data_IF_771102916856
#
_entry.id   IF_771102916856
#
_cell.length_a   1.000
_cell.length_b   1.000
_cell.length_c   1.000
_cell.angle_alpha   90.00
_cell.angle_beta   90.00
_cell.angle_gamma   90.00
#
_symmetry.space_group_name_H-M   'P 1'
#
loop_
_entity.id
_entity.type
_entity.pdbx_description
1 polymer ?
#
# COMPACT_ATOMS: atom_id res chain seq x y z
N UNK A 1 -8.24 -4.77 -37.62
CA UNK A 1 -9.15 -4.52 -36.44
C UNK A 1 -8.46 -3.77 -35.59
N UNK A 2 -8.41 -2.34 -35.77
CA UNK A 2 -7.83 -1.84 -34.50
C UNK A 2 -8.81 -1.43 -33.53
N UNK A 3 -8.00 -2.15 -32.65
CA UNK A 3 -8.40 -2.03 -30.67
C UNK A 3 -8.30 -0.65 -30.70
N UNK A 4 -9.65 -0.21 -29.92
CA UNK A 4 -9.77 0.73 -29.79
C UNK A 4 -8.92 0.77 -28.09
N UNK A 5 -7.99 2.55 -28.40
CA UNK A 5 -7.30 2.23 -27.45
C UNK A 5 -7.94 2.86 -26.43
N UNK A 6 -8.95 3.61 -26.25
CA UNK A 6 -9.61 4.03 -25.15
C UNK A 6 -10.87 3.33 -24.97
N UNK A 7 -10.97 2.40 -25.37
CA UNK A 7 -11.88 0.95 -24.75
C UNK A 7 -11.63 0.46 -23.39
N UNK A 8 -12.49 0.99 -22.47
CA UNK A 8 -12.52 0.40 -21.50
C UNK A 8 -12.06 1.57 -20.07
N UNK A 9 -11.73 2.73 -20.66
CA UNK A 9 -11.17 4.09 -19.94
C UNK A 9 -12.33 4.65 -19.42
N UNK A 10 -12.33 4.67 -17.89
CA UNK A 10 -13.20 5.46 -17.28
C UNK A 10 -12.83 7.07 -17.00
N UNK A 11 -13.62 7.63 -16.84
CA UNK A 11 -13.43 8.81 -16.44
C UNK A 11 -13.07 9.33 -14.90
N UNK A 12 -13.10 8.03 -14.29
CA UNK A 12 -12.37 7.70 -12.51
C UNK A 12 -11.33 7.48 -13.39
N UNK A 13 -10.64 6.10 -13.68
CA UNK A 13 -9.63 6.13 -14.58
C UNK A 13 -8.61 7.19 -15.31
N UNK A 14 -9.34 8.10 -15.63
CA UNK A 14 -8.98 9.51 -16.12
C UNK A 14 -8.32 10.29 -15.10
N UNK A 15 -9.10 10.95 -14.41
CA UNK A 15 -8.96 11.85 -13.45
C UNK A 15 -8.42 11.70 -12.27
N UNK A 16 -7.97 10.28 -11.68
CA UNK A 16 -7.87 9.93 -10.32
C UNK A 16 -6.22 10.34 -9.99
N UNK A 17 -5.25 10.63 -11.03
CA UNK A 17 -4.00 11.29 -10.67
C UNK A 17 -4.33 12.71 -10.34
N UNK A 18 -4.93 13.45 -11.02
CA UNK A 18 -5.19 15.08 -10.62
C UNK A 18 -6.05 14.79 -9.04
N UNK A 19 -6.79 13.84 -8.94
CA UNK A 19 -7.49 13.60 -7.51
C UNK A 19 -6.37 13.58 -6.72
N UNK A 20 -5.69 12.78 -6.80
CA UNK A 20 -4.51 12.41 -5.92
C UNK A 20 -3.83 13.62 -5.90
N UNK A 21 -2.87 14.28 -6.71
CA UNK A 21 -2.58 15.80 -6.49
C UNK A 21 -3.04 16.44 -6.01
N UNK A 22 -4.60 16.88 -5.61
CA UNK A 22 -5.37 17.78 -4.96
C UNK A 22 -5.29 17.42 -3.73
N UNK A 23 -5.32 16.14 -3.40
CA UNK A 23 -4.94 15.25 -1.64
C UNK A 23 -3.48 15.73 -1.39
N UNK A 24 -2.37 15.91 -2.43
CA UNK A 24 -0.95 16.00 -1.71
C UNK A 24 -0.81 17.59 -1.67
N UNK A 25 -1.86 18.42 -2.56
CA UNK A 25 -1.51 19.79 -2.68
C UNK A 25 -1.85 20.72 -1.65
N UNK A 26 -3.06 20.21 -1.28
CA UNK A 26 -4.06 20.93 -0.46
C UNK A 26 -3.46 20.79 1.31
N UNK A 27 -2.52 20.17 1.48
CA UNK A 27 -1.47 19.70 2.32
C UNK A 27 -0.34 20.31 2.36
N UNK A 28 -0.15 21.07 1.38
CA UNK A 28 1.24 21.79 1.24
C UNK A 28 2.25 19.94 2.20
N UNK A 29 2.14 19.45 1.16
CA UNK A 29 3.63 17.95 1.41
C UNK A 29 4.36 18.27 0.87
N UNK A 30 5.65 17.95 1.78
CA UNK A 30 6.67 18.44 0.99
C UNK A 30 7.54 17.09 0.79
N UNK A 31 7.02 16.06 1.24
CA UNK A 31 7.57 14.36 1.03
C UNK A 31 6.82 13.44 0.62
N UNK A 32 6.25 12.70 0.01
CA UNK A 32 5.32 12.16 -0.44
C UNK A 32 6.02 10.35 -0.39
N UNK A 33 5.88 9.21 0.93
CA UNK A 33 5.98 8.37 0.62
C UNK A 33 5.23 7.55 -0.47
N UNK A 34 6.24 7.03 -1.61
CA UNK A 34 5.10 6.06 -2.90
C UNK A 34 6.16 4.85 -2.69
N UNK A 35 5.26 3.81 -3.37
CA UNK A 35 5.56 2.79 -4.40
C UNK A 35 6.37 3.69 -5.50
N UNK A 36 7.20 2.69 -6.17
CA UNK A 36 7.56 3.01 -7.58
C UNK A 36 6.45 3.23 -8.09
N UNK A 37 6.11 2.84 -8.46
CA UNK A 37 4.51 2.32 -9.22
C UNK A 37 3.96 3.76 -9.45
N UNK A 38 3.76 4.58 -8.21
CA UNK A 38 3.38 5.87 -8.35
C UNK A 38 4.10 7.18 -8.50
N UNK A 39 5.44 7.00 -8.64
CA UNK A 39 6.88 7.89 -9.10
C UNK A 39 5.57 9.08 -9.90
N UNK A 40 5.50 8.32 -10.91
CA UNK A 40 4.80 9.32 -12.63
C UNK A 40 3.69 10.29 -11.93
N UNK A 41 2.98 9.68 -10.86
CA UNK A 41 1.67 10.56 -10.40
C UNK A 41 2.52 11.85 -9.40
N UNK A 42 3.32 11.47 -8.66
CA UNK A 42 4.39 12.46 -7.82
C UNK A 42 4.88 13.07 -9.25
N UNK A 43 5.46 12.93 -10.12
CA UNK A 43 5.53 14.40 -11.33
C UNK A 43 4.67 15.03 -11.91
N UNK A 44 3.79 14.44 -12.07
CA UNK A 44 2.55 15.10 -12.49
C UNK A 44 1.63 16.47 -10.95
N UNK A 45 2.25 15.99 -10.41
CA UNK A 45 1.48 16.69 -9.10
C UNK A 45 2.49 17.86 -9.05
N UNK A 46 3.73 17.53 -9.24
CA UNK A 46 4.78 18.36 -9.61
C UNK A 46 4.97 19.35 -10.15
N UNK A 47 4.66 19.19 -11.64
CA UNK A 47 4.32 19.74 -12.53
C UNK A 47 2.93 20.77 -12.71
N UNK A 48 1.74 20.18 -12.08
CA UNK A 48 0.90 21.43 -11.43
C UNK A 48 1.40 21.94 -10.43
N UNK A 49 1.73 21.71 -9.42
CA UNK A 49 2.44 23.08 -8.48
C UNK A 49 3.40 24.27 -9.24
N UNK A 50 4.60 23.47 -10.29
CA UNK A 50 5.28 24.36 -10.24
C UNK A 50 4.49 25.52 -11.75
N UNK A 51 3.50 24.62 -12.54
CA UNK A 51 2.77 25.35 -13.14
C UNK A 51 1.53 26.78 -12.62
N UNK A 52 1.07 26.40 -11.60
CA UNK A 52 0.13 26.92 -10.54
C UNK A 52 0.97 28.20 -10.34
N UNK A 53 2.16 27.87 -9.51
CA UNK A 53 3.08 28.81 -8.74
C UNK A 53 3.52 29.35 -9.85
N UNK A 54 3.86 29.68 -10.89
CA UNK A 54 4.09 30.24 -12.44
C UNK A 54 3.22 31.51 -12.33
N UNK A 55 1.74 30.66 -12.74
CA UNK A 55 1.11 32.07 -12.87
C UNK A 55 0.06 32.81 -11.59
N UNK A 56 0.74 31.85 -10.84
CA UNK A 56 -0.21 32.51 -9.34
C UNK A 56 0.59 32.93 -8.11
N UNK A 57 2.00 33.05 -8.19
CA UNK A 57 2.89 33.20 -7.02
C UNK A 57 2.96 32.22 -6.69
N UNK A 58 4.32 32.14 -5.40
CA UNK A 58 4.68 30.90 -4.64
C UNK A 58 3.64 30.38 -3.89
N UNK A 59 2.65 29.67 -4.22
CA UNK A 59 1.24 28.92 -2.85
C UNK A 59 1.58 27.70 -2.16
N UNK A 60 1.92 26.96 -3.97
CA UNK A 60 1.92 25.61 -3.48
C UNK A 60 3.42 24.83 -3.35
N UNK A 61 3.06 23.89 -2.02
CA UNK A 61 5.11 23.20 -2.16
C UNK A 61 4.95 22.03 -3.36
N UNK A 62 6.40 22.08 -3.98
CA UNK A 62 6.46 21.18 -4.96
C UNK A 62 6.91 20.04 -4.22
N UNK A 63 5.86 18.79 -4.23
CA UNK A 63 6.07 17.63 -3.43
C UNK A 63 7.60 17.23 -4.38
N UNK A 64 7.99 15.73 -3.08
CA UNK A 64 9.13 15.38 -3.20
C UNK A 64 8.33 13.59 -3.26
N UNK A 65 9.09 13.03 -3.82
CA UNK A 65 8.43 11.44 -4.00
C UNK A 65 9.81 10.69 -3.26
N UNK A 66 9.27 10.19 -2.28
CA UNK A 66 10.40 8.74 -0.88
C UNK A 66 9.62 7.38 -1.35
N UNK A 67 11.24 6.94 -1.96
CA UNK A 67 11.04 5.57 -2.84
C UNK A 67 11.80 4.85 -2.22
N UNK A 68 11.44 3.58 -1.20
CA UNK A 68 12.17 2.91 -0.83
C UNK A 68 12.20 1.77 -1.98
N UNK A 69 13.68 1.64 -2.19
CA UNK A 69 14.15 0.49 -3.20
C UNK A 69 13.90 -0.82 -2.53
N UNK A 70 14.13 -0.81 -1.38
CA UNK A 70 14.38 -2.26 -1.00
C UNK A 70 13.70 -2.90 -0.59
N UNK A 71 11.87 -2.30 -0.17
CA UNK A 71 10.90 -3.21 -0.44
C UNK A 71 10.57 -3.31 -1.74
N UNK A 72 11.08 -4.63 -2.40
CA UNK A 72 10.04 -5.23 -3.78
C UNK A 72 8.27 -5.45 -3.10
N UNK A 73 8.06 -6.08 -4.87
CA UNK A 73 6.95 -6.02 -4.48
C UNK A 73 6.60 -7.81 -3.61
N UNK A 74 5.35 -7.13 -2.87
CA UNK A 74 5.08 -8.57 -2.46
C UNK A 74 3.84 -9.33 -2.96
N UNK A 75 4.63 -10.67 -3.61
CA UNK A 75 3.86 -11.92 -4.28
C UNK A 75 2.28 -12.42 -3.20
N UNK A 76 1.17 -12.42 -4.23
CA UNK A 76 -0.02 -12.84 -3.80
C UNK A 76 -0.04 -14.58 -3.75
N UNK A 77 -1.19 -15.41 -3.45
CA UNK A 77 -0.78 -16.51 -3.15
C UNK A 77 -0.96 -17.08 -4.29
N UNK A 78 -0.66 -16.36 -5.36
CA UNK A 78 -0.55 -17.02 -6.74
C UNK A 78 0.69 -16.67 -7.51
N UNK A 79 1.44 -15.82 -6.91
CA UNK A 79 2.67 -15.64 -6.97
C UNK A 79 3.24 -14.49 -8.04
N UNK A 80 2.09 -13.62 -8.51
CA UNK A 80 1.77 -12.22 -9.25
C UNK A 80 1.91 -11.55 -7.71
N UNK A 81 2.35 -10.14 -8.75
CA UNK A 81 2.09 -9.05 -7.53
C UNK A 81 0.74 -9.22 -6.90
N UNK A 82 0.57 -8.60 -5.72
CA UNK A 82 -0.52 -9.19 -4.60
C UNK A 82 -1.44 -7.62 -4.81
N UNK A 83 -2.42 -7.99 -5.41
CA UNK A 83 -3.99 -7.48 -5.02
C UNK A 83 -5.26 -7.71 -5.14
N UNK A 84 -6.27 -7.11 -5.09
CA UNK A 84 -7.65 -7.29 -4.73
C UNK A 84 -8.18 -7.75 -5.86
N UNK A 85 -7.99 -7.24 -6.82
CA UNK A 85 -8.47 -7.35 -8.50
C UNK A 85 -7.76 -8.88 -9.01
N UNK A 86 -6.71 -9.40 -8.50
CA UNK A 86 -6.50 -10.77 -8.85
C UNK A 86 -6.60 -11.70 -7.65
N UNK A 87 -7.46 -11.37 -6.84
CA UNK A 87 -8.18 -12.26 -5.61
C UNK A 87 -6.98 -13.16 -5.27
N UNK A 88 -5.43 -12.36 -4.90
CA UNK A 88 -4.45 -13.14 -4.52
C UNK A 88 -4.07 -12.94 -3.18
N UNK A 89 -5.52 -11.71 -2.17
CA UNK A 89 -4.81 -10.85 -1.18
C UNK A 89 -4.27 -12.19 -0.15
N UNK A 90 -3.86 -11.97 1.19
CA UNK A 90 -3.58 -12.78 2.21
C UNK A 90 -4.09 -11.85 3.53
N UNK A 91 -5.36 -12.26 3.68
CA UNK A 91 -6.06 -11.70 5.10
C UNK A 91 -5.98 -11.59 6.12
N UNK A 92 -5.12 -10.80 6.73
CA UNK A 92 -4.06 -10.70 7.98
C UNK A 92 -4.83 -10.13 8.99
N UNK A 93 -5.69 -9.61 9.19
CA UNK A 93 -6.80 -8.96 10.16
C UNK A 93 -7.99 -10.12 10.00
N UNK A 94 -8.03 -11.31 8.96
CA UNK A 94 -9.53 -12.37 9.43
C UNK A 94 -8.76 -13.07 10.59
N UNK A 95 -9.86 -14.29 11.25
CA UNK A 95 -9.34 -15.41 11.87
C UNK A 95 -7.78 -15.92 12.03
N UNK A 96 -7.21 -16.05 13.17
CA UNK A 96 -5.74 -17.78 12.45
C UNK A 96 -5.63 -18.19 11.80
N UNK A 97 -7.22 -19.53 11.93
CA UNK A 97 -7.83 -20.07 11.01
C UNK A 97 -7.66 -19.93 9.48
N UNK A 98 -7.99 -18.71 9.26
CA UNK A 98 -8.81 -18.22 7.68
C UNK A 98 -7.18 -18.10 7.25
N UNK A 99 -5.98 -17.29 8.42
CA UNK A 99 -5.00 -16.80 7.73
C UNK A 99 -4.35 -17.84 7.29
N UNK A 100 -4.31 -18.92 8.11
CA UNK A 100 -3.08 -20.17 7.79
C UNK A 100 -3.87 -20.78 6.59
N UNK A 101 -5.22 -21.11 6.60
CA UNK A 101 -5.95 -22.08 4.91
C UNK A 101 -5.68 -20.82 4.27
N UNK A 102 -4.90 -19.49 4.02
CA UNK A 102 -4.83 -18.81 2.75
C UNK A 102 -3.13 -19.02 2.93
N UNK A 103 -2.49 -19.01 3.70
CA UNK A 103 -1.03 -19.14 3.42
C UNK A 103 -0.79 -20.77 3.06
N UNK A 104 -1.71 -21.64 3.39
CA UNK A 104 -1.65 -22.57 2.97
C UNK A 104 -1.49 -23.21 1.68
N UNK A 105 -2.50 -22.17 0.91
CA UNK A 105 -2.66 -22.13 -0.59
C UNK A 105 -1.59 -21.63 -1.77
N UNK A 106 -0.71 -20.87 -1.19
CA UNK A 106 0.42 -20.41 -1.99
C UNK A 106 0.72 -21.30 -2.88
N UNK A 107 0.90 -20.96 -3.91
CA UNK A 107 1.47 -21.95 -4.76
C UNK A 107 2.96 -22.09 -4.59
N UNK A 108 3.40 -23.06 -4.75
CA UNK A 108 5.28 -23.39 -4.56
C UNK A 108 5.28 -24.59 -5.64
N UNK A 109 6.74 -24.32 -6.05
CA UNK A 109 7.30 -25.76 -7.27
C UNK A 109 6.59 -27.16 -6.57
N UNK A 110 7.28 -28.70 -7.45
CA UNK A 110 7.05 -29.85 -6.79
C UNK A 110 8.42 -30.54 -6.21
N UNK A 111 8.99 -29.79 -5.52
CA UNK A 111 11.04 -29.68 -5.24
C UNK A 111 9.78 -30.72 -4.10
N UNK A 112 10.84 -32.27 -3.58
CA UNK A 112 9.94 -33.08 -2.41
C UNK A 112 10.75 -32.39 -1.40
N UNK A 113 10.61 -32.73 -0.06
CA UNK A 113 11.45 -32.55 1.08
C UNK A 113 12.15 -33.49 1.25
N UNK A 114 13.90 -32.52 1.20
CA UNK A 114 15.25 -32.98 1.64
C UNK A 114 16.06 -32.47 0.22
N UNK A 115 15.04 -31.73 -1.19
CA UNK A 115 15.66 -30.93 -2.03
C UNK A 115 16.01 -29.36 -1.56
N UNK A 116 17.21 -29.05 -2.05
CA UNK A 116 17.75 -27.58 -1.79
C UNK A 116 16.51 -26.76 -2.54
N UNK A 117 16.27 -25.94 -1.98
CA UNK A 117 15.19 -25.02 -1.92
C UNK A 117 15.70 -23.44 -2.70
N UNK A 118 14.98 -23.10 -4.13
CA UNK A 118 15.83 -21.47 -4.01
C UNK A 118 14.60 -20.30 -3.42
N UNK A 119 15.01 -19.75 -2.55
CA UNK A 119 14.49 -18.27 -1.48
C UNK A 119 14.15 -17.26 -2.13
N UNK A 120 15.27 -17.20 -3.18
CA UNK A 120 15.17 -15.98 -3.97
C UNK A 120 13.65 -15.52 -4.70
N UNK A 121 13.34 -17.10 -5.68
CA UNK A 121 11.83 -16.65 -5.94
C UNK A 121 11.07 -17.14 -5.65
N UNK A 122 11.22 -17.64 -4.32
CA UNK A 122 10.04 -18.48 -3.91
C UNK A 122 8.66 -17.26 -2.90
N UNK A 123 7.81 -17.03 -3.34
CA UNK A 123 6.27 -16.74 -3.31
C UNK A 123 6.89 -16.57 -1.61
N UNK A 124 6.31 -17.87 -1.08
CA UNK A 124 6.51 -17.83 0.76
C UNK A 124 7.89 -17.01 1.40
N UNK A 125 8.95 -17.46 0.95
CA UNK A 125 10.14 -16.42 1.42
C UNK A 125 10.05 -15.23 1.47
N UNK A 126 9.72 -14.74 0.02
CA UNK A 126 9.32 -13.13 -0.26
C UNK A 126 8.61 -12.32 0.82
N UNK A 127 7.39 -13.50 1.06
CA UNK A 127 6.40 -12.62 2.08
C UNK A 127 6.85 -13.04 3.59
N UNK A 128 7.42 -13.61 3.77
CA UNK A 128 8.57 -14.29 5.02
C UNK A 128 9.31 -12.60 5.28
N UNK A 129 10.49 -13.04 4.37
CA UNK A 129 11.19 -11.68 4.40
C UNK A 129 10.61 -10.38 4.68
N UNK A 130 9.54 -9.74 4.53
CA UNK A 130 8.58 -8.72 4.01
C UNK A 130 8.80 -8.10 6.09
N UNK A 131 7.81 -9.29 6.32
CA UNK A 131 7.94 -9.39 8.11
C UNK A 131 8.93 -9.45 9.12
N UNK A 132 9.76 -10.65 8.38
CA UNK A 132 10.58 -11.08 9.79
C UNK A 132 12.41 -10.30 9.90
N UNK A 133 12.46 -10.43 10.72
CA UNK A 133 13.68 -9.47 11.22
C UNK A 133 15.30 -10.71 10.49
N UNK A 134 16.44 -9.85 10.57
CA UNK A 134 17.64 -10.57 9.51
C UNK A 134 17.94 -11.75 9.98
N UNK A 135 17.99 -12.12 11.54
CA UNK A 135 18.27 -13.32 12.38
C UNK A 135 17.25 -14.38 11.51
N UNK A 136 15.80 -13.79 11.44
CA UNK A 136 15.15 -15.21 11.08
C UNK A 136 14.80 -15.75 9.87
N UNK A 137 15.02 -14.61 8.96
CA UNK A 137 15.69 -14.93 7.23
C UNK A 137 16.54 -15.20 7.03
N UNK A 138 17.48 -15.37 7.42
CA UNK A 138 18.82 -16.25 8.14
C UNK A 138 18.39 -17.58 7.96
N UNK A 139 17.73 -17.55 9.07
CA UNK A 139 17.80 -19.04 9.77
C UNK A 139 16.76 -19.80 8.83
N UNK A 140 15.60 -19.38 8.32
CA UNK A 140 14.53 -19.73 7.23
C UNK A 140 15.62 -20.13 6.02
N UNK A 141 16.49 -19.23 5.52
CA UNK A 141 17.05 -19.61 3.96
C UNK A 141 18.27 -21.31 4.44
N UNK A 142 18.84 -21.20 5.81
CA UNK A 142 19.37 -22.05 5.71
C UNK A 142 18.68 -23.75 5.60
N UNK A 143 17.10 -23.53 6.18
CA UNK A 143 16.29 -24.48 6.02
C UNK A 143 15.67 -24.60 4.94
N UNK A 144 15.79 -23.83 3.74
CA UNK A 144 15.62 -23.89 2.27
C UNK A 144 16.60 -24.21 1.71
N UNK A 145 17.99 -24.26 2.18
CA UNK A 145 19.42 -24.72 1.78
C UNK A 145 19.05 -26.09 1.77
N UNK A 146 18.71 -26.78 2.89
CA UNK A 146 18.85 -27.94 3.56
C UNK A 146 17.64 -28.37 3.39
N UNK A 147 16.36 -28.18 2.58
CA UNK A 147 15.47 -29.20 1.53
C UNK A 147 14.02 -29.08 2.48
N UNK A 148 13.56 -27.99 3.62
CA UNK A 148 12.74 -27.87 4.21
C UNK A 148 11.33 -28.00 3.03
N UNK A 149 10.52 -29.17 3.78
CA UNK A 149 8.95 -29.25 2.91
C UNK A 149 8.03 -27.81 2.98
N UNK A 150 7.55 -27.96 1.94
CA UNK A 150 6.91 -26.71 1.33
C UNK A 150 5.90 -26.68 2.80
N UNK A 151 4.86 -27.99 3.52
CA UNK A 151 4.01 -27.56 4.50
C UNK A 151 4.99 -26.57 5.54
N UNK A 152 6.13 -26.71 6.27
CA UNK A 152 6.54 -26.78 7.21
C UNK A 152 6.88 -25.34 6.67
N UNK A 153 7.31 -24.50 5.59
CA UNK A 153 7.87 -23.40 5.27
C UNK A 153 6.58 -22.90 5.43
N UNK A 154 5.84 -22.77 4.55
CA UNK A 154 4.34 -22.30 4.57
C UNK A 154 3.92 -21.85 6.68
N UNK A 155 3.93 -22.84 7.36
CA UNK A 155 3.91 -23.13 8.71
C UNK A 155 4.81 -22.28 9.34
N UNK A 156 6.18 -22.15 9.11
CA UNK A 156 6.99 -20.63 9.84
C UNK A 156 6.48 -19.68 9.33
N UNK A 157 5.89 -19.27 7.66
CA UNK A 157 5.28 -18.09 7.53
C UNK A 157 4.38 -17.22 8.33
N UNK A 158 3.37 -18.35 8.42
CA UNK A 158 1.80 -18.79 9.25
C UNK A 158 2.35 -18.02 11.00
N UNK A 159 2.78 -18.98 11.15
CA UNK A 159 3.35 -18.58 12.41
C UNK A 159 4.15 -17.14 13.13
N UNK A 160 5.14 -16.52 12.09
CA UNK A 160 5.48 -15.22 11.77
C UNK A 160 4.67 -13.89 12.19
N UNK A 161 3.28 -14.26 10.81
CA UNK A 161 2.43 -13.51 10.49
C UNK A 161 1.39 -13.19 11.50
N UNK A 162 0.74 -14.47 11.88
CA UNK A 162 0.07 -15.17 13.32
C UNK A 162 0.75 -14.29 15.02
N UNK A 163 1.80 -14.36 14.99
CA UNK A 163 2.32 -13.99 16.22
C UNK A 163 2.80 -12.35 15.96
N UNK A 164 2.54 -11.77 14.92
CA UNK A 164 3.07 -10.71 14.88
C UNK A 164 1.44 -9.95 14.66
N UNK A 165 0.27 -10.07 14.12
CA UNK A 165 -0.78 -9.49 13.80
C UNK A 165 -1.32 -9.78 15.08
N UNK A 166 -1.53 -10.95 15.72
CA UNK A 166 -2.39 -11.54 17.06
C UNK A 166 -2.65 -10.01 17.71
N UNK A 167 -1.84 -9.63 18.39
CA UNK A 167 -1.95 -8.45 19.39
C UNK A 167 -3.01 -7.80 18.42
N UNK A 168 -2.88 -7.12 17.30
CA UNK A 168 -3.75 -6.41 16.73
C UNK A 168 -4.85 -6.42 16.14
N UNK A 169 -5.56 -7.54 15.88
CA UNK A 169 -6.48 -8.81 15.68
C UNK A 169 -7.23 -8.32 16.73
N UNK A 170 -7.17 -8.07 18.01
CA UNK A 170 -8.16 -8.23 19.15
C UNK A 170 -8.62 -6.64 19.03
N UNK A 171 -7.14 -5.59 19.07
CA UNK A 171 -8.02 -4.27 18.91
C UNK A 171 -8.97 -3.80 17.55
N UNK A 172 -8.45 -4.60 16.78
CA UNK A 172 -9.60 -4.64 15.15
C UNK A 172 -10.71 -5.22 15.68
N UNK A 173 -10.82 -6.28 15.92
CA UNK A 173 -12.36 -6.53 16.56
C UNK A 173 -12.99 -5.42 16.91
N UNK A 174 -12.67 -5.07 18.86
CA UNK A 174 -12.90 -4.26 19.56
C UNK A 174 -13.77 -3.32 18.40
N UNK A 175 -12.75 -2.50 17.60
CA UNK A 175 -13.07 -1.37 16.83
C UNK A 175 -14.18 -1.09 15.86
N UNK A 176 -13.72 -2.31 14.57
CA UNK A 176 -15.13 -2.94 13.79
C UNK A 176 -16.29 -2.97 14.55
N UNK A 177 -16.29 -3.38 15.88
CA UNK A 177 -17.92 -3.59 16.71
C UNK A 177 -18.78 -2.39 16.97
N UNK A 178 -17.52 -0.98 16.77
CA UNK A 178 -18.18 0.10 18.01
C UNK A 178 -18.33 1.25 16.78
N UNK A 179 -18.95 1.03 16.00
CA UNK A 179 -19.67 1.96 15.26
C UNK A 179 -19.06 3.46 15.25
N UNK A 180 -19.78 3.68 16.58
CA UNK A 180 -19.99 4.78 17.25
C UNK A 180 -18.43 5.62 17.81
N UNK A 181 -17.37 4.31 18.12
CA UNK A 181 -15.77 5.15 18.29
C UNK A 181 -15.34 5.46 16.75
N UNK A 182 -15.70 4.66 15.83
CA UNK A 182 -15.30 4.72 14.21
C UNK A 182 -15.61 6.13 13.95
N UNK A 183 -17.30 6.41 13.91
CA UNK A 183 -17.48 8.00 13.65
C UNK A 183 -17.05 8.85 14.10
N UNK A 184 -17.11 9.14 15.25
CA UNK A 184 -16.13 9.91 16.18
C UNK A 184 -14.74 10.25 15.77
N UNK A 185 -14.20 9.37 15.83
CA UNK A 185 -12.90 8.81 14.97
C UNK A 185 -12.90 9.72 13.90
N UNK A 186 -13.38 9.48 12.73
CA UNK A 186 -13.44 10.01 11.43
C UNK A 186 -13.91 11.48 11.71
N UNK A 187 -14.90 11.94 12.30
CA UNK A 187 -15.60 13.64 12.61
C UNK A 187 -14.29 14.15 13.17
N UNK A 188 -13.40 13.33 13.92
CA UNK A 188 -12.49 14.37 15.00
C UNK A 188 -11.26 14.21 13.53
N UNK A 189 -10.87 13.66 12.96
CA UNK A 189 -9.44 13.89 12.01
C UNK A 189 -10.06 14.27 10.69
N UNK A 190 -11.27 14.40 10.37
CA UNK A 190 -11.70 15.08 9.18
C UNK A 190 -11.51 16.45 9.52
N UNK A 191 -11.94 17.64 11.21
CA UNK A 191 -11.71 18.54 11.36
C UNK A 191 -10.64 19.27 11.55
N UNK A 192 -9.04 17.93 12.03
CA UNK A 192 -7.84 18.37 11.99
C UNK A 192 -7.27 18.47 10.65
N UNK A 193 -7.64 17.47 9.72
CA UNK A 193 -7.54 18.23 8.13
C UNK A 193 -8.31 19.05 7.47
N UNK A 194 -9.62 19.92 7.80
CA UNK A 194 -9.43 21.42 7.56
C UNK A 194 -9.39 22.10 8.16
N UNK A 195 -8.54 22.41 9.40
CA UNK A 195 -7.79 23.23 9.97
C UNK A 195 -6.44 23.77 9.04
N UNK A 196 -6.16 22.46 8.56
CA UNK A 196 -4.35 22.30 7.86
C UNK A 196 -5.35 22.67 6.41
N UNK A 197 -6.07 22.12 6.16
CA UNK A 197 -6.59 22.83 4.46
C UNK A 197 -7.25 23.80 4.31
N UNK A 198 -8.38 24.24 4.96
CA UNK A 198 -9.07 25.04 4.74
C UNK A 198 -8.43 26.29 4.50
N UNK A 199 -7.22 26.78 5.35
CA UNK A 199 -6.14 28.41 4.71
C UNK A 199 -5.85 27.82 3.59
N UNK A 200 -5.35 26.98 3.17
CA UNK A 200 -4.40 26.86 1.65
C UNK A 200 -5.56 26.79 0.73
N UNK A 201 -6.63 26.26 1.16
CA UNK A 201 -7.83 26.30 -0.17
C UNK A 201 -7.97 27.59 -0.58
N UNK A 202 -8.36 28.25 0.60
CA UNK A 202 -8.53 30.11 0.91
C UNK A 202 -7.46 30.71 -0.50
N UNK A 203 -6.40 30.47 0.42
CA UNK A 203 -4.95 31.18 -0.37
C UNK A 203 -5.51 31.00 -2.08
N UNK A 204 -5.38 29.59 -1.70
CA UNK A 204 -5.59 29.15 -3.48
C UNK A 204 -6.85 30.16 -4.15
N UNK A 205 -8.23 30.23 -3.68
CA UNK A 205 -9.49 30.51 -4.59
C UNK A 205 -8.84 32.60 -4.71
N UNK A 206 -8.48 32.84 -3.54
CA UNK A 206 -7.82 34.46 -4.03
C UNK A 206 -6.92 34.65 -4.95
N UNK A 207 -5.81 33.55 -5.00
CA UNK A 207 -4.78 34.04 -6.03
C UNK A 207 -5.48 33.76 -7.35
N UNK A 208 -6.56 32.91 -7.54
CA UNK A 208 -7.05 32.58 -9.21
C UNK A 208 -8.24 33.44 -8.93
N UNK A 209 -8.63 34.40 -8.08
CA UNK A 209 -10.00 35.46 -8.16
C UNK A 209 -11.14 35.06 -7.67
N UNK A 210 -11.34 34.03 -7.18
CA UNK A 210 -13.02 33.07 -6.84
C UNK A 210 -12.94 34.29 -5.27
N UNK A 211 -14.07 34.98 -5.43
CA UNK A 211 -14.20 35.89 -4.25
C UNK A 211 -16.09 35.47 -3.78
N UNK A 212 -15.86 35.31 -2.03
CA UNK A 212 -16.79 34.76 -1.70
C UNK A 212 -17.90 35.89 -1.97
N UNK A 213 -19.02 35.24 -2.46
CA UNK A 213 -20.22 36.37 -2.73
C UNK A 213 -20.83 36.35 -0.75
N UNK A 214 -20.92 37.64 -0.28
CA UNK A 214 -21.19 38.15 0.65
C UNK A 214 -23.01 37.91 0.85
#
# INVERSE_FOLDING_TARGET
>A
NAVDPDKGITMGLYNYPILMAADILMFKADIVPVGQDQKQHIEMTRDIALRFNHYYGDILSVPEAMIDEKKGIIPGSDGRKMSKSYNNTIPIFDSSKKLRKAIMKIKTNSLEPGDPKDSTTCSVFKIFQAFASEDEILNLNKQYENGIAWGAAKEELFNLLDDKIKPFRGEYEKITQDKSYIEKTLKEGAQKALVISTPIIEEIRKAIGIKEFK
#
